data_IF_102605543069
#
_entry.id   IF_102605543069
#
_cell.length_a   1.000
_cell.length_b   1.000
_cell.length_c   1.000
_cell.angle_alpha   90.00
_cell.angle_beta   90.00
_cell.angle_gamma   90.00
#
_symmetry.space_group_name_H-M   'P 1'
#
loop_
_entity.id
_entity.type
_entity.pdbx_description
1 polymer ?
#
# COMPACT_ATOMS: atom_id res chain seq x y z
N UNK A 1 -40.24 8.18 21.71
CA UNK A 1 -39.62 8.94 20.42
C UNK A 1 -38.68 8.08 19.60
N UNK A 2 -39.45 7.81 18.62
CA UNK A 2 -38.96 6.49 17.52
C UNK A 2 -38.39 7.05 16.52
N UNK A 3 -37.14 7.07 16.42
CA UNK A 3 -36.22 7.46 15.01
C UNK A 3 -36.40 5.93 13.80
N UNK A 4 -36.76 6.44 13.05
CA UNK A 4 -37.03 5.54 11.70
C UNK A 4 -35.62 6.05 10.96
N UNK A 5 -34.47 4.93 10.97
CA UNK A 5 -33.69 5.26 9.54
C UNK A 5 -34.26 4.54 8.51
N UNK A 6 -34.35 5.87 7.73
CA UNK A 6 -34.76 5.85 6.32
C UNK A 6 -33.14 5.08 5.49
N UNK A 7 -32.97 3.65 5.11
CA UNK A 7 -32.01 3.34 4.21
C UNK A 7 -32.18 3.10 2.75
N UNK A 8 -31.97 4.74 2.21
CA UNK A 8 -32.34 4.77 0.89
C UNK A 8 -31.33 3.45 -0.16
N UNK A 9 -31.37 2.73 -0.20
CA UNK A 9 -30.92 1.54 -1.17
C UNK A 9 -31.28 2.08 -2.74
N UNK A 10 -30.02 2.58 -3.11
CA UNK A 10 -29.70 3.51 -4.40
C UNK A 10 -29.42 2.30 -5.43
N UNK A 11 -29.99 1.78 -6.21
CA UNK A 11 -29.91 0.94 -7.31
C UNK A 11 -29.54 1.38 -8.77
N UNK A 12 -28.36 1.65 -8.86
CA UNK A 12 -27.82 2.11 -10.05
C UNK A 12 -27.80 1.16 -10.89
N UNK A 13 -28.43 0.20 -11.79
CA UNK A 13 -28.48 -0.30 -13.43
C UNK A 13 -27.20 0.28 -13.77
N UNK A 14 -26.42 0.30 -13.87
CA UNK A 14 -25.20 0.59 -15.11
C UNK A 14 -26.09 -0.50 -16.43
N UNK A 15 -26.13 -0.10 -17.23
CA UNK A 15 -26.08 -1.02 -18.52
C UNK A 15 -25.09 -1.69 -19.14
N UNK A 16 -25.05 -2.83 -19.44
CA UNK A 16 -23.66 -3.78 -19.86
C UNK A 16 -23.14 -3.01 -21.33
N UNK A 17 -22.54 -2.50 -21.59
CA UNK A 17 -21.91 -2.41 -22.65
C UNK A 17 -20.98 -3.44 -22.97
N UNK A 18 -21.35 -4.15 -24.64
CA UNK A 18 -20.66 -5.09 -25.12
C UNK A 18 -19.43 -5.94 -24.42
N UNK A 19 -19.60 -6.83 -24.45
CA UNK A 19 -19.29 -8.22 -23.64
C UNK A 19 -17.66 -8.47 -24.63
N UNK A 20 -16.53 -8.46 -24.30
CA UNK A 20 -15.62 -9.18 -24.70
C UNK A 20 -15.24 -10.22 -23.65
N UNK A 21 -15.83 -11.54 -23.56
CA UNK A 21 -15.63 -12.65 -22.75
C UNK A 21 -14.54 -12.90 -21.82
N UNK A 22 -14.06 -11.79 -20.98
CA UNK A 22 -13.69 -12.06 -20.16
C UNK A 22 -14.63 -12.51 -18.63
N UNK A 23 -14.70 -13.85 -18.88
CA UNK A 23 -15.05 -14.67 -17.56
C UNK A 23 -14.90 -13.79 -16.24
N UNK A 24 -15.56 -13.36 -15.53
CA UNK A 24 -15.01 -12.46 -13.59
C UNK A 24 -14.47 -13.81 -13.28
N UNK A 25 -13.24 -14.05 -12.93
CA UNK A 25 -12.89 -15.38 -12.13
C UNK A 25 -13.30 -14.97 -10.59
N UNK A 26 -13.82 -13.89 -10.39
CA UNK A 26 -14.20 -12.98 -8.63
C UNK A 26 -15.25 -12.58 -8.69
N UNK A 27 -15.92 -13.23 -7.98
CA UNK A 27 -17.20 -13.03 -7.53
C UNK A 27 -17.01 -11.98 -5.96
N UNK A 28 -18.87 -10.91 -6.04
CA UNK A 28 -18.51 -9.94 -5.09
C UNK A 28 -18.14 -10.58 -3.52
N UNK A 29 -17.48 -10.48 -2.25
CA UNK A 29 -17.30 -11.17 -1.02
C UNK A 29 -16.52 -12.33 -1.32
N UNK A 30 -15.84 -12.26 -2.37
CA UNK A 30 -14.49 -13.24 -2.37
C UNK A 30 -13.72 -12.66 -2.07
N UNK A 31 -12.71 -13.52 -1.25
CA UNK A 31 -11.52 -12.66 0.11
C UNK A 31 -10.45 -13.03 -0.47
N UNK A 32 -9.45 -12.17 0.03
CA UNK A 32 -7.82 -12.84 -0.25
C UNK A 32 -7.41 -11.94 0.62
N UNK A 33 -5.93 -13.01 1.42
CA UNK A 33 -5.16 -12.83 2.34
C UNK A 33 -3.65 -13.11 1.63
N UNK A 34 -3.19 -11.87 1.63
CA UNK A 34 -1.70 -11.72 0.91
C UNK A 34 -0.44 -11.51 2.39
N UNK A 35 0.60 -12.57 1.71
CA UNK A 35 1.66 -12.10 2.50
C UNK A 35 2.73 -11.51 2.23
N UNK A 36 3.61 -10.68 2.21
CA UNK A 36 4.79 -10.09 1.04
C UNK A 36 5.70 -10.05 2.01
N UNK A 37 6.80 -9.77 1.52
CA UNK A 37 8.48 -10.23 2.35
C UNK A 37 9.82 -9.72 1.08
N UNK A 38 10.21 -8.38 1.32
CA UNK A 38 11.56 -8.08 0.39
C UNK A 38 12.30 -7.06 0.56
N UNK A 39 12.41 -6.10 -0.14
CA UNK A 39 13.64 -5.14 0.22
C UNK A 39 12.63 -3.95 0.25
N UNK A 40 13.05 -2.66 1.48
CA UNK A 40 13.03 -1.52 1.32
C UNK A 40 14.06 -0.52 1.32
N UNK A 41 13.75 0.34 0.16
CA UNK A 41 14.88 1.08 -0.42
C UNK A 41 14.75 2.33 -0.46
N UNK A 42 15.46 3.26 0.79
CA UNK A 42 15.39 4.19 1.08
C UNK A 42 15.80 5.45 -0.50
N UNK A 43 14.94 6.29 -0.69
CA UNK A 43 15.26 7.00 -2.27
C UNK A 43 15.92 8.73 -1.81
N UNK A 44 14.69 9.50 -0.87
CA UNK A 44 15.09 10.83 -0.61
C UNK A 44 14.23 11.41 0.80
N UNK A 45 15.12 12.31 1.16
CA UNK A 45 14.16 12.70 2.25
C UNK A 45 13.80 14.72 1.79
N UNK A 46 12.31 15.05 1.56
CA UNK A 46 12.72 16.32 1.76
C UNK A 46 12.16 17.00 2.75
N UNK A 47 12.35 18.24 2.97
CA UNK A 47 11.64 18.67 3.68
C UNK A 47 10.49 19.69 3.38
N UNK A 48 9.02 18.92 4.81
CA UNK A 48 7.77 18.99 4.39
C UNK A 48 7.33 20.41 3.88
N UNK A 49 6.57 20.19 3.01
CA UNK A 49 6.12 21.98 2.22
C UNK A 49 6.96 22.09 0.87
N UNK A 50 7.88 20.87 0.52
CA UNK A 50 8.44 21.09 -0.66
C UNK A 50 7.70 19.76 -1.56
N UNK A 51 7.11 20.43 -2.51
CA UNK A 51 6.53 19.88 -3.90
C UNK A 51 7.37 18.48 -4.24
N UNK A 52 6.67 17.53 -4.64
CA UNK A 52 7.83 16.34 -5.42
C UNK A 52 8.11 16.79 -6.14
N UNK A 53 8.15 17.85 -7.24
CA UNK A 53 8.55 18.49 -8.49
C UNK A 53 9.55 19.41 -8.02
N UNK A 54 9.48 19.77 -7.41
CA UNK A 54 10.41 21.56 -7.49
C UNK A 54 11.65 20.96 -6.97
N UNK A 55 12.86 20.99 -8.17
CA UNK A 55 14.10 20.68 -7.42
C UNK A 55 14.57 21.28 -6.04
N UNK A 56 14.88 20.61 -5.33
CA UNK A 56 15.26 20.83 -3.90
C UNK A 56 16.78 20.83 -3.56
N UNK A 57 16.99 22.32 -3.32
CA UNK A 57 18.51 22.81 -3.10
C UNK A 57 18.46 22.15 -1.81
N UNK A 58 18.16 21.44 -1.04
CA UNK A 58 17.88 20.76 0.24
C UNK A 58 17.77 19.78 0.26
N UNK A 59 17.46 19.03 -0.33
CA UNK A 59 17.08 17.16 -0.61
C UNK A 59 18.57 16.52 -0.28
N UNK A 60 18.97 15.91 0.74
CA UNK A 60 20.15 14.75 0.54
C UNK A 60 19.58 13.96 0.00
N UNK A 61 20.56 13.01 -0.22
CA UNK A 61 20.53 11.39 0.23
C UNK A 61 20.36 10.97 1.17
N UNK A 62 18.54 10.25 1.10
CA UNK A 62 19.08 9.14 2.99
C UNK A 62 20.23 8.60 2.87
N UNK A 63 20.94 8.85 4.05
CA UNK A 63 22.07 7.98 5.02
C UNK A 63 21.76 6.50 5.29
N UNK A 64 20.21 6.22 5.01
CA UNK A 64 19.78 4.88 5.40
C UNK A 64 20.42 3.86 4.02
N UNK A 65 20.61 2.65 4.92
CA UNK A 65 21.34 1.61 4.19
C UNK A 65 19.53 1.03 3.56
N UNK A 66 20.09 0.33 2.82
CA UNK A 66 19.13 -0.78 2.13
C UNK A 66 18.17 -1.63 3.26
N UNK A 67 16.98 -1.38 3.28
CA UNK A 67 16.29 -2.41 4.44
C UNK A 67 15.64 -3.96 4.08
N UNK A 68 14.80 -4.13 4.94
CA UNK A 68 13.81 -4.87 4.59
C UNK A 68 12.52 -4.78 5.07
N UNK A 69 11.31 -5.46 4.43
CA UNK A 69 10.29 -5.12 4.24
C UNK A 69 9.16 -6.33 4.37
N UNK A 70 8.32 -6.55 5.25
CA UNK A 70 7.05 -7.95 5.58
C UNK A 70 5.91 -6.83 5.53
N UNK A 71 5.08 -7.38 4.65
CA UNK A 71 3.37 -7.13 5.65
C UNK A 71 2.41 -8.42 5.11
N UNK A 72 1.28 -8.10 5.60
CA UNK A 72 0.19 -8.89 5.64
C UNK A 72 -1.17 -8.08 5.61
N UNK A 73 -1.55 -8.75 4.63
CA UNK A 73 -3.00 -7.73 4.23
C UNK A 73 -4.55 -8.60 3.88
N UNK A 74 -5.45 -8.19 3.93
CA UNK A 74 -6.38 -8.86 4.12
C UNK A 74 -7.56 -7.85 3.42
N UNK A 75 -7.98 -8.51 1.97
CA UNK A 75 -9.32 -7.29 1.13
C UNK A 75 -10.40 -8.59 0.76
N UNK A 76 -11.46 -7.95 0.11
CA UNK A 76 -12.41 -8.26 -0.23
C UNK A 76 -12.51 -7.83 -1.43
N UNK A 77 -13.27 -8.71 -2.34
CA UNK A 77 -13.64 -7.92 -3.44
C UNK A 77 -15.05 -7.50 -3.68
N UNK A 78 -15.47 -5.92 -3.91
CA UNK A 78 -16.33 -5.05 -3.94
C UNK A 78 -16.94 -5.24 -5.33
N UNK A 79 -16.06 -5.66 -6.20
CA UNK A 79 -16.59 -5.76 -7.49
C UNK A 79 -15.96 -6.69 -7.92
N UNK A 80 -15.89 -7.31 -9.20
CA UNK A 80 -14.91 -8.02 -10.31
C UNK A 80 -13.91 -8.03 -10.08
N UNK A 81 -13.66 -6.67 -10.03
CA UNK A 81 -12.45 -6.16 -10.61
C UNK A 81 -11.32 -4.73 -9.16
N UNK A 82 -12.21 -4.33 -8.67
CA UNK A 82 -12.19 -4.06 -7.27
C UNK A 82 -11.99 -4.78 -5.96
N UNK A 83 -11.10 -4.62 -5.22
CA UNK A 83 -11.09 -5.17 -3.91
C UNK A 83 -10.42 -3.73 -2.89
N UNK A 84 -11.09 -4.34 -1.44
CA UNK A 84 -10.22 -2.97 -0.76
C UNK A 84 -10.04 -3.98 0.99
N UNK A 85 -9.47 -3.38 1.29
CA UNK A 85 -9.26 -3.92 2.57
C UNK A 85 -7.83 -3.84 3.18
N UNK A 86 -7.08 -3.90 4.21
CA UNK A 86 -6.26 -3.64 5.34
C UNK A 86 -5.22 -3.83 4.97
N UNK A 87 -3.82 -3.61 5.67
CA UNK A 87 -2.66 -3.97 5.22
C UNK A 87 -1.84 -3.50 6.94
N UNK A 88 -1.05 -4.28 7.55
CA UNK A 88 -0.49 -4.35 8.54
C UNK A 88 0.98 -4.93 7.76
N UNK A 89 2.22 -4.29 8.24
CA UNK A 89 3.01 -3.65 7.60
C UNK A 89 4.38 -3.63 8.53
N UNK A 90 5.40 -3.83 8.53
CA UNK A 90 6.54 -3.67 8.68
C UNK A 90 8.19 -3.38 8.32
N UNK A 91 9.11 -2.51 8.56
CA UNK A 91 9.82 -2.34 8.04
C UNK A 91 11.12 -2.03 8.58
N UNK A 92 12.17 -2.25 8.15
CA UNK A 92 13.70 -2.06 9.36
C UNK A 92 14.49 -1.41 8.44
N UNK A 93 15.25 -0.72 8.51
CA UNK A 93 16.57 -0.12 8.10
C UNK A 93 17.44 0.74 8.93
N UNK A 94 18.91 0.75 8.07
CA UNK A 94 20.21 1.36 9.23
C UNK A 94 20.42 2.35 8.68
N UNK A 95 20.81 3.74 10.06
CA UNK A 95 21.80 4.79 9.34
C UNK A 95 22.94 4.32 9.90
N UNK A 96 24.20 5.21 9.07
CA UNK A 96 25.26 5.27 9.14
C UNK A 96 26.03 5.09 10.63
N UNK A 97 25.19 5.37 11.51
CA UNK A 97 25.55 4.75 12.30
C UNK A 97 25.03 3.85 13.48
N UNK A 98 24.88 2.84 12.81
CA UNK A 98 24.14 1.69 13.24
C UNK A 98 22.70 1.92 14.07
N UNK A 99 22.18 2.97 13.83
CA UNK A 99 21.07 3.24 14.14
C UNK A 99 19.69 2.47 13.33
N UNK A 100 19.34 1.85 14.11
CA UNK A 100 17.86 0.86 13.33
C UNK A 100 16.35 2.23 13.44
N UNK A 101 16.14 2.53 12.09
CA UNK A 101 14.87 2.77 11.87
C UNK A 101 13.75 1.79 11.50
N UNK A 102 12.78 1.83 12.71
CA UNK A 102 11.53 0.44 12.54
C UNK A 102 10.41 1.37 12.13
N UNK A 103 9.52 1.24 10.89
CA UNK A 103 8.01 1.67 10.41
C UNK A 103 7.25 0.27 10.70
N UNK A 104 6.20 0.79 11.18
CA UNK A 104 5.25 0.20 11.37
C UNK A 104 3.53 0.51 10.65
N UNK A 105 3.72 0.42 9.93
CA UNK A 105 2.25 0.90 8.87
C UNK A 105 0.62 0.21 9.23
N UNK A 106 0.03 1.19 9.36
CA UNK A 106 -1.30 0.07 9.62
C UNK A 106 -2.26 1.21 8.49
N UNK A 107 -3.07 0.57 7.36
CA UNK A 107 -3.56 1.12 5.42
C UNK A 107 -4.67 0.73 5.48
N UNK A 108 -5.01 1.28 5.02
CA UNK A 108 -6.90 1.07 4.11
C UNK A 108 -5.79 0.94 2.87
N UNK A 109 -6.45 -0.09 1.94
CA UNK A 109 -6.00 -0.64 0.55
C UNK A 109 -7.40 -0.63 -0.20
N UNK A 110 -7.21 0.48 -0.94
CA UNK A 110 -8.24 -0.47 -2.35
C UNK A 110 -7.10 -0.62 -3.56
N UNK A 111 -7.81 -1.29 -4.19
CA UNK A 111 -6.91 -2.17 -5.63
C UNK A 111 -7.55 -2.66 -6.89
N UNK A 112 -7.39 -1.65 -7.78
CA UNK A 112 -8.08 -2.42 -9.37
C UNK A 112 -7.59 -3.58 -10.18
N UNK A 113 -7.91 -4.50 -10.01
CA UNK A 113 -7.46 -5.83 -10.51
C UNK A 113 -7.73 -6.16 -12.13
N UNK A 114 -6.63 -6.11 -13.03
CA UNK A 114 -6.45 -6.36 -13.86
C UNK A 114 -5.95 -7.75 -14.47
N UNK A 115 -7.39 -8.69 -15.23
CA UNK A 115 -6.60 -10.23 -14.91
C UNK A 115 -6.59 -10.76 -16.40
N UNK A 116 -5.49 -11.04 -16.28
CA UNK A 116 -5.42 -11.79 -18.00
C UNK A 116 -4.51 -13.01 -17.56
N UNK A 117 -5.82 -14.15 -17.75
CA UNK A 117 -4.91 -15.46 -17.43
C UNK A 117 -3.82 -15.84 -18.17
N UNK A 118 -3.00 -16.48 -16.96
CA UNK A 118 -2.81 -16.71 -15.82
C UNK A 118 -2.08 -15.68 -14.96
N UNK A 119 -2.03 -14.27 -15.10
CA UNK A 119 -1.80 -13.17 -14.77
C UNK A 119 -2.39 -12.75 -14.34
N UNK A 120 -2.17 -11.98 -13.05
CA UNK A 120 -3.34 -10.80 -12.19
C UNK A 120 -2.23 -9.39 -11.93
N UNK A 121 -2.84 -8.54 -12.13
CA UNK A 121 -1.87 -7.31 -12.54
C UNK A 121 -2.41 -6.04 -11.75
N UNK A 122 -2.69 -6.31 -10.16
CA UNK A 122 -3.51 -5.33 -9.40
C UNK A 122 -2.36 -4.16 -9.28
N UNK A 123 -3.42 -3.02 -9.88
CA UNK A 123 -2.89 -1.42 -9.26
C UNK A 123 -3.48 -1.14 -7.96
N UNK A 124 -2.45 -0.46 -6.93
CA UNK A 124 -3.37 -0.19 -5.89
C UNK A 124 -2.66 1.12 -4.96
N UNK A 125 -3.52 1.61 -4.23
CA UNK A 125 -3.47 2.70 -3.72
C UNK A 125 -3.64 2.46 -2.04
N UNK A 126 -2.93 2.62 -1.02
CA UNK A 126 -3.14 2.60 0.32
C UNK A 126 -2.69 3.58 1.06
N UNK A 127 -3.77 4.18 1.88
CA UNK A 127 -3.76 5.25 3.49
C UNK A 127 -3.50 4.54 4.36
N UNK A 128 -2.75 5.78 5.12
CA UNK A 128 -3.25 5.46 7.00
C UNK A 128 -1.79 5.85 7.44
N UNK A 129 -1.62 4.92 8.67
CA UNK A 129 -1.12 5.53 9.41
C UNK A 129 0.38 4.61 9.75
N UNK A 130 1.77 5.38 9.84
CA UNK A 130 3.03 4.89 9.92
C UNK A 130 3.20 5.29 11.09
N UNK A 131 3.13 4.04 12.18
CA UNK A 131 4.62 4.28 13.44
C UNK A 131 5.59 3.90 13.26
N UNK A 132 6.91 5.20 13.42
CA UNK A 132 8.08 5.02 12.96
C UNK A 132 9.07 5.48 14.52
N UNK A 133 9.73 4.32 14.74
CA UNK A 133 10.59 4.47 16.18
C UNK A 133 11.77 4.43 15.26
N UNK A 134 12.83 5.64 15.87
CA UNK A 134 14.40 5.52 15.60
C UNK A 134 15.09 6.47 16.82
N UNK A 135 15.78 5.38 17.27
CA UNK A 135 16.27 5.40 18.81
C UNK A 135 15.21 5.61 19.76
N UNK A 136 15.02 6.82 20.58
CA UNK A 136 14.43 6.75 21.77
C UNK A 136 13.13 7.80 21.00
N UNK A 137 12.98 7.96 20.37
CA UNK A 137 12.45 8.94 19.05
C UNK A 137 11.00 7.79 18.76
N UNK A 138 9.30 8.30 19.03
CA UNK A 138 8.54 7.58 18.47
C UNK A 138 7.66 8.81 17.36
N UNK A 139 6.99 8.41 16.82
CA UNK A 139 6.27 9.69 15.70
C UNK A 139 5.27 8.76 14.86
N UNK A 140 4.49 9.45 14.82
CA UNK A 140 3.20 8.85 13.44
C UNK A 140 2.77 9.63 12.45
N UNK A 141 3.12 9.19 11.68
CA UNK A 141 3.06 10.07 10.10
C UNK A 141 2.02 9.17 9.15
N UNK A 142 1.68 10.03 8.31
CA UNK A 142 0.83 9.97 7.44
C UNK A 142 1.35 9.27 6.13
N UNK A 143 0.91 7.88 5.96
CA UNK A 143 1.57 6.94 4.56
C UNK A 143 0.64 7.23 4.00
N UNK A 144 1.23 7.44 2.58
CA UNK A 144 0.54 7.22 1.18
C UNK A 144 1.18 6.08 0.48
N UNK A 145 0.58 4.89 -0.02
CA UNK A 145 1.58 4.19 -0.82
C UNK A 145 0.89 3.89 -1.62
N UNK A 146 1.28 4.73 -3.55
CA UNK A 146 0.24 3.47 -4.56
C UNK A 146 1.48 2.33 -4.52
N UNK A 147 0.71 1.86 -5.58
CA UNK A 147 1.74 0.55 -6.49
C UNK A 147 1.14 -0.13 -7.65
N UNK A 148 2.02 -1.32 -7.82
CA UNK A 148 1.29 -2.15 -8.78
C UNK A 148 1.90 -3.19 -8.41
N UNK A 149 1.66 -4.42 -8.88
CA UNK A 149 1.73 -5.85 -8.72
C UNK A 149 1.59 -6.78 -10.03
N UNK A 150 2.52 -7.95 -9.86
CA UNK A 150 2.48 -8.93 -11.40
C UNK A 150 2.31 -9.78 -10.27
N UNK A 151 1.51 -10.49 -10.29
CA UNK A 151 0.67 -12.39 -9.86
C UNK A 151 0.70 -13.31 -10.99
N UNK A 152 1.16 -14.25 -10.83
CA UNK A 152 0.83 -15.63 -11.61
C UNK A 152 0.26 -16.54 -10.76
N UNK A 153 -1.17 -16.67 -11.10
CA UNK A 153 -2.08 -17.66 -10.75
C UNK A 153 -1.55 -19.04 -10.88
N UNK A 154 -0.86 -19.60 -9.58
CA UNK A 154 -0.48 -21.53 -9.52
C UNK A 154 -1.68 -22.22 -9.88
N UNK A 155 -2.21 -21.74 -8.77
CA UNK A 155 -4.35 -22.72 -8.78
C UNK A 155 -5.14 -21.65 -8.23
N UNK A 156 -6.38 -22.61 -8.27
CA UNK A 156 -7.75 -21.91 -7.66
C UNK A 156 -7.51 -20.86 -6.34
N UNK A 157 -6.27 -21.24 -5.78
CA UNK A 157 -6.28 -20.75 -3.99
C UNK A 157 -4.91 -19.88 -3.87
N UNK A 158 -3.95 -19.95 -5.37
CA UNK A 158 -2.96 -19.39 -4.84
C UNK A 158 -2.27 -18.76 -5.80
N UNK A 159 -2.10 -17.83 -5.84
CA UNK A 159 -0.80 -16.69 -6.85
C UNK A 159 -0.01 -16.14 -5.75
N UNK A 160 1.21 -16.04 -6.79
CA UNK A 160 2.63 -15.89 -6.75
C UNK A 160 3.23 -14.75 -7.61
N UNK A 161 3.70 -13.30 -6.82
CA UNK A 161 3.98 -12.71 -6.93
C UNK A 161 5.13 -11.55 -7.04
N UNK A 162 5.26 -10.51 -8.06
CA UNK A 162 6.06 -9.33 -7.10
C UNK A 162 5.05 -7.82 -7.12
N UNK A 163 5.40 -7.21 -5.81
CA UNK A 163 5.14 -5.99 -5.75
C UNK A 163 5.94 -4.82 -5.80
N UNK A 164 5.59 -4.11 -6.48
CA UNK A 164 6.35 -2.94 -6.44
C UNK A 164 5.35 -1.34 -5.43
N UNK A 165 5.83 -0.92 -5.02
CA UNK A 165 5.23 0.03 -3.99
C UNK A 165 6.18 1.48 -3.72
N UNK A 166 6.03 2.57 -3.84
CA UNK A 166 6.40 3.78 -3.16
C UNK A 166 5.94 4.04 -2.20
N UNK A 167 6.04 4.60 -1.03
CA UNK A 167 6.23 5.18 0.33
C UNK A 167 6.24 6.30 0.04
N UNK A 168 5.55 7.17 0.38
CA UNK A 168 4.96 8.83 0.70
C UNK A 168 4.84 9.10 2.00
N UNK A 169 5.75 9.10 3.05
CA UNK A 169 5.49 9.36 4.30
C UNK A 169 5.95 10.86 4.83
N UNK A 170 4.29 11.10 5.36
CA UNK A 170 4.43 12.98 5.43
C UNK A 170 4.60 12.83 7.01
N UNK A 171 5.57 13.48 7.32
CA UNK A 171 5.71 13.36 9.23
C UNK A 171 5.19 15.05 9.29
N UNK A 172 4.34 14.72 10.30
CA UNK A 172 3.70 16.19 11.47
C UNK A 172 3.75 16.79 12.48
N UNK A 173 5.00 17.14 12.23
CA UNK A 173 5.89 17.55 13.44
C UNK A 173 5.28 18.78 14.02
N UNK A 174 5.24 19.09 15.33
CA UNK A 174 4.66 20.46 15.93
C UNK A 174 5.50 21.87 15.53
N UNK A 175 6.70 21.61 14.90
CA UNK A 175 7.59 22.36 14.59
C UNK A 175 7.62 22.45 12.85
N UNK A 176 7.49 23.07 11.82
CA UNK A 176 7.43 22.66 10.45
C UNK A 176 8.78 22.90 10.33
N UNK A 177 9.67 23.59 10.55
CA UNK A 177 11.11 24.05 10.05
C UNK A 177 11.72 22.29 10.09
N UNK A 178 11.45 21.26 11.29
CA UNK A 178 12.01 20.20 11.43
C UNK A 178 10.90 18.93 10.94
N UNK A 179 9.83 19.35 10.12
CA UNK A 179 8.87 18.53 9.35
C UNK A 179 9.62 17.54 8.04
N UNK A 180 9.80 16.44 7.73
CA UNK A 180 10.46 16.01 6.47
C UNK A 180 9.31 14.81 5.97
N UNK A 181 9.54 14.85 5.02
CA UNK A 181 9.11 13.72 4.03
C UNK A 181 9.96 12.74 3.43
N UNK A 182 9.34 11.54 3.81
CA UNK A 182 10.17 10.51 3.50
C UNK A 182 10.00 10.02 2.06
N UNK A 183 10.50 9.72 1.68
CA UNK A 183 10.24 8.62 0.14
C UNK A 183 10.92 7.47 0.12
N UNK A 184 10.37 6.48 -0.28
CA UNK A 184 10.96 4.66 0.01
C UNK A 184 10.49 3.99 -1.20
N UNK A 185 10.66 2.91 -1.90
CA UNK A 185 10.60 2.03 -2.86
C UNK A 185 10.15 0.97 -2.19
N UNK A 186 9.55 0.20 -2.18
CA UNK A 186 9.30 -1.49 -1.55
C UNK A 186 9.28 -2.10 -3.25
N UNK A 187 10.13 -3.16 -3.25
CA UNK A 187 10.05 -4.24 -3.73
C UNK A 187 10.29 -5.70 -3.31
N UNK A 188 8.65 -6.39 -3.30
CA UNK A 188 8.71 -7.73 -2.98
C UNK A 188 7.99 -8.67 -3.31
N UNK A 189 8.44 -9.70 -2.88
CA UNK A 189 7.40 -11.15 -3.24
C UNK A 189 6.47 -10.71 -2.60
N UNK A 190 5.30 -11.56 -3.31
CA UNK A 190 4.30 -11.63 -2.68
C UNK A 190 3.45 -13.40 -2.53
N UNK A 191 2.88 -13.64 -1.63
CA UNK A 191 1.86 -14.95 -1.83
C UNK A 191 0.24 -14.79 -1.04
N UNK A 192 -0.51 -14.87 -2.29
CA UNK A 192 -1.52 -14.83 -2.59
C UNK A 192 -2.72 -15.82 -2.52
N UNK A 193 -3.12 -15.86 -0.99
CA UNK A 193 -4.25 -17.22 -1.28
C UNK A 193 -5.69 -16.66 -1.19
N UNK A 194 -6.40 -17.31 -2.26
CA UNK A 194 -8.21 -17.00 -2.18
C UNK A 194 -8.82 -18.00 -1.30
N UNK A 195 -10.21 -17.15 -1.17
CA UNK A 195 -10.82 -18.33 -0.11
C UNK A 195 -12.26 -17.23 -0.08
#
# INVERSE_FOLDING_TARGET
MTVVFCTCVVSNSFAAGADSGQVSQYALGDQILTINAGLFVPLFLLPTGTWLLAPSESGGPPHLSLGGVGSFSWAAYVSPQIRVGAELGGTFTFSPNSNALLMLPILAKASYVFTVYPFEIPVSFAVGMNIIKYVDQTTIDLLLRPGASFYWIFNSSWSFGLNLNYWFDMQFAADPVNSRTGNFLEVSLGALYHY
#
